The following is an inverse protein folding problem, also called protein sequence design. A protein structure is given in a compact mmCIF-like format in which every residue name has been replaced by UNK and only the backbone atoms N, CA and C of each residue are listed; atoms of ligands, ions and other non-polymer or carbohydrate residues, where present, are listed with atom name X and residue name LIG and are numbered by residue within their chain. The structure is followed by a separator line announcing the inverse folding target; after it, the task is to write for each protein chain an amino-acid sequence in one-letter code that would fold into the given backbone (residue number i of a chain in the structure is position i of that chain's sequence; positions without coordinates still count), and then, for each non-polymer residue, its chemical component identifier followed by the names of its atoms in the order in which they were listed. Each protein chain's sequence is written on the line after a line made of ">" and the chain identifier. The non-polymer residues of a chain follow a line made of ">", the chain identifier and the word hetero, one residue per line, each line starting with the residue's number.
data_IF_913004216814
#
_entry.id   IF_913004216814
#
_cell.length_a   1.000
_cell.length_b   1.000
_cell.length_c   1.000
_cell.angle_alpha   90.00
_cell.angle_beta   90.00
_cell.angle_gamma   90.00
#
_symmetry.space_group_name_H-M   'P 1'
#
loop_
_entity.id
_entity.type
_entity.pdbx_description
1 polymer ?
#
# COMPACT_ATOMS: atom_id res chain seq x y z
N UNK A 1 -14.42 -21.13 46.96
CA UNK A 1 -12.89 -20.20 46.49
C UNK A 1 -13.16 -20.23 44.95
N UNK A 2 -13.14 -19.37 44.14
CA UNK A 2 -13.45 -19.08 42.44
C UNK A 2 -12.46 -19.82 41.53
N UNK A 3 -12.99 -20.13 40.77
CA UNK A 3 -12.44 -20.45 39.68
C UNK A 3 -13.48 -20.11 38.73
N UNK A 4 -14.36 -19.57 38.22
CA UNK A 4 -15.18 -19.03 37.20
C UNK A 4 -14.04 -18.49 36.32
N UNK A 5 -13.73 -19.35 35.39
CA UNK A 5 -13.00 -19.86 33.84
C UNK A 5 -13.78 -19.37 32.95
N UNK A 6 -14.05 -18.18 32.42
CA UNK A 6 -14.81 -17.99 31.35
C UNK A 6 -13.79 -18.11 30.26
N UNK A 7 -13.69 -19.02 29.62
CA UNK A 7 -12.81 -19.33 28.85
C UNK A 7 -13.38 -18.24 27.39
N UNK A 8 -12.95 -17.33 27.03
CA UNK A 8 -13.09 -16.76 25.97
C UNK A 8 -13.69 -17.21 24.70
N UNK A 9 -14.46 -16.72 23.99
CA UNK A 9 -14.54 -16.78 22.74
C UNK A 9 -13.51 -15.78 21.86
N UNK A 10 -12.71 -16.57 21.26
CA UNK A 10 -11.65 -16.07 20.47
C UNK A 10 -12.52 -16.10 18.86
N UNK A 11 -13.14 -15.40 18.63
CA UNK A 11 -13.94 -15.02 17.73
C UNK A 11 -12.79 -14.49 16.65
N UNK A 12 -12.31 -14.87 15.95
CA UNK A 12 -11.75 -14.26 14.31
C UNK A 12 -12.62 -14.31 13.46
N UNK A 13 -13.37 -13.30 13.60
CA UNK A 13 -14.17 -12.85 12.22
C UNK A 13 -13.08 -12.24 11.59
N UNK A 14 -12.30 -12.59 10.47
CA UNK A 14 -11.39 -12.18 9.47
C UNK A 14 -12.29 -12.20 7.98
N UNK A 15 -12.64 -10.71 7.90
CA UNK A 15 -13.63 -10.55 7.07
C UNK A 15 -13.26 -10.58 5.50
N UNK A 16 -13.77 -11.73 4.61
CA UNK A 16 -13.29 -11.57 3.08
C UNK A 16 -13.85 -10.31 2.98
N UNK A 17 -13.07 -9.86 2.82
CA UNK A 17 -13.17 -8.34 1.43
C UNK A 17 -13.40 -9.08 -0.16
N UNK A 18 -14.82 -8.16 -0.52
CA UNK A 18 -15.69 -8.85 -1.15
C UNK A 18 -14.76 -8.08 -2.59
N UNK A 19 -14.89 -9.08 -3.33
CA UNK A 19 -14.54 -8.56 -4.87
C UNK A 19 -15.55 -8.15 -5.40
N UNK A 20 -15.58 -6.74 -5.42
CA UNK A 20 -16.25 -5.61 -5.91
C UNK A 20 -16.25 -5.66 -7.73
N UNK A 21 -16.90 -5.58 -8.24
CA UNK A 21 -17.15 -6.05 -10.01
C UNK A 21 -16.37 -4.74 -10.45
N UNK A 22 -15.39 -4.43 -10.52
CA UNK A 22 -14.56 -3.04 -10.76
C UNK A 22 -13.87 -3.13 -12.33
N UNK A 23 -14.50 -2.23 -13.01
CA UNK A 23 -13.55 -2.32 -14.77
C UNK A 23 -12.44 -2.59 -14.86
N UNK A 24 -12.56 -3.64 -15.85
CA UNK A 24 -11.03 -3.98 -16.10
C UNK A 24 -9.77 -2.92 -16.44
N UNK A 25 -9.22 -2.35 -14.86
CA UNK A 25 -8.16 -1.12 -14.65
C UNK A 25 -7.06 -1.83 -15.02
N UNK A 26 -5.85 -0.77 -15.73
CA UNK A 26 -4.33 -1.30 -16.08
C UNK A 26 -3.46 -0.59 -15.16
N UNK A 27 -2.64 -1.16 -14.68
CA UNK A 27 -1.30 -0.58 -14.03
C UNK A 27 -0.43 0.18 -14.45
N UNK A 28 0.10 1.36 -13.75
CA UNK A 28 1.01 1.86 -14.10
C UNK A 28 1.70 2.13 -13.58
N UNK A 29 2.98 2.55 -13.47
CA UNK A 29 4.04 2.92 -12.44
C UNK A 29 4.95 3.84 -12.79
N UNK A 30 4.83 4.87 -11.80
CA UNK A 30 5.44 6.43 -12.49
C UNK A 30 6.64 6.93 -10.99
N UNK A 31 7.94 6.74 -11.42
CA UNK A 31 8.66 7.44 -10.72
C UNK A 31 9.59 8.70 -11.08
N UNK A 32 9.50 9.94 -10.05
CA UNK A 32 9.94 11.10 -11.25
C UNK A 32 10.13 12.13 -9.98
N UNK A 33 10.49 12.16 -8.56
CA UNK A 33 10.66 12.52 -7.60
C UNK A 33 10.27 12.61 -6.44
N UNK A 34 9.50 13.52 -5.54
CA UNK A 34 8.91 12.99 -4.04
C UNK A 34 7.40 11.94 -4.61
N UNK A 35 6.90 11.11 -4.19
CA UNK A 35 5.74 10.48 -4.08
C UNK A 35 4.77 11.22 -4.08
N UNK A 36 4.79 12.32 -3.09
CA UNK A 36 4.05 13.31 -2.38
C UNK A 36 3.43 14.26 -3.73
N UNK A 37 4.38 15.30 -4.12
CA UNK A 37 4.46 15.55 -5.49
C UNK A 37 4.04 15.20 -6.77
N UNK A 38 4.24 13.80 -7.22
CA UNK A 38 3.86 12.75 -7.89
C UNK A 38 2.36 12.19 -7.54
N UNK A 39 1.83 12.01 -6.76
CA UNK A 39 0.48 11.80 -6.16
C UNK A 39 -0.69 12.87 -6.84
N UNK A 40 -0.85 13.46 -6.48
CA UNK A 40 -1.86 14.34 -6.73
C UNK A 40 -2.09 15.02 -8.35
N UNK A 41 -1.34 15.41 -8.89
CA UNK A 41 -1.31 15.39 -10.39
C UNK A 41 -1.71 14.12 -10.99
N UNK A 42 -1.63 13.04 -10.84
CA UNK A 42 -2.29 11.71 -10.86
C UNK A 42 -3.58 11.41 -10.73
N UNK A 43 -3.82 11.71 -9.62
CA UNK A 43 -5.18 11.90 -8.92
C UNK A 43 -6.18 12.82 -9.65
N UNK A 44 -6.36 13.82 -10.31
CA UNK A 44 -6.57 14.50 -11.02
C UNK A 44 -7.29 14.14 -12.24
N UNK A 45 -6.14 13.11 -12.59
CA UNK A 45 -6.58 13.31 -14.38
C UNK A 45 -8.18 12.14 -15.10
N UNK A 46 -8.49 12.65 -15.42
CA UNK A 46 -9.81 11.86 -15.49
C UNK A 46 -9.86 10.50 -16.44
N UNK A 47 -10.39 8.99 -15.42
CA UNK A 47 -10.38 7.81 -16.00
C UNK A 47 -8.88 7.41 -14.56
N UNK A 48 -7.95 7.75 -14.05
CA UNK A 48 -7.42 7.63 -12.76
C UNK A 48 -8.30 7.09 -12.13
N UNK A 49 -8.37 5.74 -11.58
CA UNK A 49 -9.15 5.52 -10.48
C UNK A 49 -8.66 5.42 -8.74
N UNK A 50 -7.69 5.28 -8.94
CA UNK A 50 -6.44 5.39 -7.98
C UNK A 50 -5.29 5.04 -8.08
N UNK A 51 -4.45 6.16 -6.90
CA UNK A 51 -2.88 6.75 -7.06
C UNK A 51 -2.36 6.27 -5.56
N UNK A 52 -1.09 5.59 -5.48
CA UNK A 52 -0.83 4.51 -4.36
C UNK A 52 0.75 5.06 -4.49
N UNK A 53 1.09 6.09 -3.19
CA UNK A 53 2.76 5.78 -3.35
C UNK A 53 3.39 4.89 -3.09
N UNK A 54 4.48 4.62 -3.11
CA UNK A 54 5.24 3.59 -2.78
C UNK A 54 6.55 3.07 -3.61
N UNK A 55 7.15 2.47 -2.91
CA UNK A 55 9.02 2.43 -3.35
C UNK A 55 8.91 0.76 -4.19
N UNK A 56 9.92 1.04 -5.08
CA UNK A 56 10.28 0.55 -6.24
C UNK A 56 11.55 0.64 -7.30
N UNK A 57 12.00 -0.60 -7.93
CA UNK A 57 13.27 -0.61 -8.63
C UNK A 57 14.58 -0.54 -7.64
N UNK A 58 14.38 -1.18 -6.55
CA UNK A 58 15.57 -1.54 -5.17
C UNK A 58 15.46 -3.08 -5.33
N UNK A 59 16.18 -3.30 -4.37
CA UNK A 59 16.78 -4.62 -3.92
C UNK A 59 16.24 -5.04 -2.53
N UNK A 60 16.20 -4.22 -1.60
CA UNK A 60 15.59 -4.73 -0.66
C UNK A 60 13.98 -5.10 -0.47
N UNK A 61 13.81 -6.05 0.40
CA UNK A 61 12.19 -6.62 0.18
C UNK A 61 11.37 -5.83 0.98
N UNK A 62 10.39 -5.47 1.22
CA UNK A 62 9.56 -5.23 1.79
C UNK A 62 10.27 -3.79 2.75
N UNK A 63 10.65 -2.49 2.12
CA UNK A 63 11.66 -1.54 2.68
C UNK A 63 10.17 -0.47 3.32
N UNK A 64 11.15 -0.09 4.67
CA UNK A 64 10.37 0.79 5.31
C UNK A 64 10.68 2.27 5.13
N UNK A 65 10.37 3.13 5.49
CA UNK A 65 10.79 4.97 4.93
C UNK A 65 11.85 5.30 5.36
N UNK A 66 12.36 4.81 6.46
CA UNK A 66 13.27 5.33 6.93
C UNK A 66 14.44 4.20 6.35
N UNK A 67 14.61 3.23 5.54
CA UNK A 67 15.34 2.60 4.74
C UNK A 67 15.39 2.97 3.90
N UNK A 68 14.38 3.47 2.60
CA UNK A 68 14.65 3.82 2.02
C UNK A 68 15.47 5.42 1.65
N UNK A 69 15.05 6.50 2.88
CA UNK A 69 16.13 7.88 3.32
C UNK A 69 17.27 7.44 3.74
N UNK A 70 17.81 5.88 3.88
CA UNK A 70 19.57 5.67 4.43
C UNK A 70 20.04 5.86 2.88
N UNK A 71 19.49 5.85 1.58
CA UNK A 71 19.67 5.26 0.61
C UNK A 71 20.48 4.09 0.34
N UNK A 72 20.29 3.27 1.12
CA UNK A 72 21.17 2.08 0.99
C UNK A 72 19.89 0.80 0.07
N UNK A 73 18.90 1.00 0.12
CA UNK A 73 18.02 0.06 -0.78
C UNK A 73 17.99 -0.20 -1.95
N UNK A 74 18.29 1.05 -2.60
CA UNK A 74 18.49 1.39 -3.97
C UNK A 74 17.04 1.51 -4.50
N UNK A 75 15.83 2.03 -3.67
CA UNK A 75 14.91 1.86 -4.47
C UNK A 75 14.56 3.43 -4.66
N UNK A 76 13.85 3.59 -5.84
CA UNK A 76 13.35 5.04 -5.88
C UNK A 76 11.93 5.04 -5.36
N UNK A 77 11.40 6.71 -4.82
CA UNK A 77 10.29 6.65 -4.71
C UNK A 77 9.12 6.88 -5.75
N UNK A 78 7.61 6.03 -5.86
CA UNK A 78 7.13 6.12 -7.23
C UNK A 78 5.35 6.19 -6.76
N UNK A 79 4.93 6.47 -7.81
CA UNK A 79 3.34 6.38 -7.37
C UNK A 79 2.82 4.89 -8.49
N UNK A 80 1.97 3.74 -7.82
CA UNK A 80 1.23 3.35 -8.86
C UNK A 80 -0.23 3.84 -9.07
N UNK A 81 -0.68 3.96 -10.33
CA UNK A 81 -1.76 4.37 -11.30
C UNK A 81 -2.44 3.39 -11.33
#
# INVERSE_FOLDING_TARGET
>A
MAALQFLGVSGQTGEKGGKKDMPETKQAYFAGGCFWCLEHPFDSIPGVTEVMPGYGGGKTAHPTYDQVCSGNTGHYEMVRV
#
